data_IF_249716921939
#
_entry.id   IF_249716921939
#
_cell.length_a   1.000
_cell.length_b   1.000
_cell.length_c   1.000
_cell.angle_alpha   90.00
_cell.angle_beta   90.00
_cell.angle_gamma   90.00
#
_symmetry.space_group_name_H-M   'P 1'
#
loop_
_entity.id
_entity.type
_entity.pdbx_description
1 polymer ?
#
# COMPACT_ATOMS: atom_id res chain seq x y z
N UNK A 1 -0.39 29.73 -5.91
CA UNK A 1 -0.41 28.89 -4.81
C UNK A 1 -0.18 27.70 -4.86
N UNK A 2 1.46 27.62 -4.77
CA UNK A 2 1.91 26.33 -4.58
C UNK A 2 1.13 24.93 -4.27
N UNK A 3 0.37 24.44 -5.18
CA UNK A 3 -0.46 23.08 -4.56
C UNK A 3 -0.03 22.44 -3.55
N UNK A 4 -0.25 22.32 -2.30
CA UNK A 4 0.74 21.13 -1.32
C UNK A 4 0.39 19.44 -2.01
N UNK A 5 1.85 19.18 -2.62
CA UNK A 5 1.49 18.11 -2.85
C UNK A 5 1.38 16.56 -2.23
N UNK A 6 0.69 15.69 -2.44
CA UNK A 6 0.15 14.55 -1.74
C UNK A 6 1.46 13.76 -0.97
N UNK A 7 0.67 13.25 0.03
CA UNK A 7 1.82 12.61 0.85
C UNK A 7 1.74 10.56 0.16
N UNK A 8 2.26 10.22 -0.35
CA UNK A 8 2.42 8.41 -0.98
C UNK A 8 2.87 7.83 0.48
N UNK A 9 1.84 7.18 0.61
CA UNK A 9 2.29 5.94 1.52
C UNK A 9 2.00 4.67 1.04
N UNK A 10 3.22 3.85 0.73
CA UNK A 10 3.26 2.54 -0.13
C UNK A 10 3.45 1.29 0.95
N UNK A 11 2.28 0.57 0.81
CA UNK A 11 1.93 -0.37 1.60
C UNK A 11 3.10 -1.97 0.87
N UNK A 12 3.85 -2.32 1.64
CA UNK A 12 5.12 -3.02 0.69
C UNK A 12 4.96 -4.48 1.76
N UNK A 13 5.38 -5.26 1.19
CA UNK A 13 6.42 -6.74 2.17
C UNK A 13 6.54 -7.82 0.78
N UNK A 14 7.49 -8.40 0.97
CA UNK A 14 7.79 -9.62 -0.20
C UNK A 14 7.29 -10.79 0.32
N UNK A 15 6.66 -10.95 1.40
CA UNK A 15 5.83 -12.10 1.96
C UNK A 15 4.50 -12.35 1.53
N UNK A 16 3.77 -13.15 1.06
CA UNK A 16 2.20 -12.84 0.53
C UNK A 16 1.72 -12.95 2.09
N UNK A 17 -0.11 -12.71 1.94
CA UNK A 17 -0.71 -12.91 3.37
C UNK A 17 -0.71 -12.34 4.25
N UNK A 18 0.84 -11.18 4.20
CA UNK A 18 0.94 -10.52 5.68
C UNK A 18 -0.17 -9.60 6.14
N UNK A 19 -1.25 -9.18 5.08
CA UNK A 19 -2.35 -8.21 5.31
C UNK A 19 -2.39 -6.90 4.57
N UNK A 20 -1.46 -6.86 3.61
CA UNK A 20 -1.10 -5.57 2.77
C UNK A 20 -2.10 -4.57 2.36
N UNK A 21 -2.97 -5.43 1.47
CA UNK A 21 -4.42 -4.98 0.73
C UNK A 21 -5.40 -4.29 1.83
N UNK A 22 -5.58 -5.37 3.00
CA UNK A 22 -6.40 -4.73 4.48
C UNK A 22 -5.77 -3.69 4.81
N UNK A 23 -4.45 -3.29 5.50
CA UNK A 23 -3.81 -2.21 6.05
C UNK A 23 -4.19 -1.16 5.38
N UNK A 24 -4.00 -1.23 3.42
CA UNK A 24 -4.27 0.31 2.59
C UNK A 24 -6.02 0.25 2.68
N UNK A 25 -6.82 -0.47 2.55
CA UNK A 25 -8.01 -0.60 2.63
C UNK A 25 -8.56 0.50 3.92
N UNK A 26 -8.09 -0.32 5.23
CA UNK A 26 -8.14 0.13 6.68
C UNK A 26 -7.97 1.69 6.71
N UNK A 27 -6.60 2.40 5.85
CA UNK A 27 -5.66 3.07 6.71
C UNK A 27 -6.78 4.52 5.39
N UNK A 28 -7.31 4.23 4.73
CA UNK A 28 -8.30 4.93 3.41
C UNK A 28 -9.24 5.02 4.30
N UNK A 29 -9.83 4.33 4.88
CA UNK A 29 -10.52 4.99 5.94
C UNK A 29 -10.86 5.57 6.99
N UNK A 30 -9.47 5.39 7.82
CA UNK A 30 -9.04 6.21 8.53
C UNK A 30 -9.12 7.37 8.20
N UNK A 31 -8.36 7.28 7.59
CA UNK A 31 -7.62 8.76 6.39
C UNK A 31 -9.26 9.79 6.49
N UNK A 32 -10.10 8.74 5.23
CA UNK A 32 -11.62 9.74 5.32
C UNK A 32 -12.24 10.13 6.17
N UNK A 33 -12.16 9.71 7.60
CA UNK A 33 -12.84 9.94 8.64
C UNK A 33 -12.33 11.13 9.69
N UNK A 34 -10.84 11.04 9.04
CA UNK A 34 -10.15 11.99 9.36
C UNK A 34 -10.08 13.81 8.46
N UNK A 35 -11.29 13.33 7.60
CA UNK A 35 -11.17 14.18 6.44
C UNK A 35 -10.19 14.70 5.66
N UNK A 36 -9.52 13.92 5.26
CA UNK A 36 -8.56 13.65 4.03
C UNK A 36 -9.05 13.57 2.95
N UNK A 37 -8.69 13.58 1.70
CA UNK A 37 -8.99 13.24 0.58
C UNK A 37 -7.62 12.49 -0.42
N UNK A 38 -8.35 10.83 -0.16
CA UNK A 38 -7.26 9.54 -0.73
C UNK A 38 -7.79 9.24 -2.16
N UNK A 39 -6.14 9.16 -2.70
CA UNK A 39 -6.11 8.16 -3.95
C UNK A 39 -5.75 7.01 -3.66
N UNK A 40 -6.18 5.98 -3.74
CA UNK A 40 -5.89 4.31 -3.38
C UNK A 40 -5.17 4.10 -5.34
N UNK A 41 -4.32 3.39 -5.25
CA UNK A 41 -3.48 2.39 -6.24
C UNK A 41 -3.33 1.25 -5.83
N UNK A 42 -4.00 0.38 -6.63
CA UNK A 42 -3.47 -1.15 -6.64
C UNK A 42 -2.41 -1.73 -7.61
N UNK A 43 -1.47 -2.03 -6.95
CA UNK A 43 -0.26 -2.10 -8.12
C UNK A 43 -0.14 -3.88 -7.71
N UNK A 44 -1.01 -4.76 -7.59
CA UNK A 44 -0.70 -6.24 -7.29
C UNK A 44 -1.52 -6.65 -8.11
N UNK A 45 -0.93 -7.64 -8.82
CA UNK A 45 -1.74 -8.29 -10.30
C UNK A 45 -2.92 -9.10 -9.66
N UNK A 46 -2.87 -9.66 -8.29
CA UNK A 46 -3.70 -9.92 -7.39
C UNK A 46 -5.12 -9.77 -6.98
N UNK A 47 -5.16 -8.20 -7.42
CA UNK A 47 -6.18 -6.95 -7.35
C UNK A 47 -7.01 -7.09 -5.66
N UNK A 48 -6.60 -7.34 -4.98
CA UNK A 48 -7.22 -7.67 -3.93
C UNK A 48 -8.09 -6.57 -3.22
N UNK A 49 -7.62 -5.38 -3.51
CA UNK A 49 -8.04 -4.06 -2.92
C UNK A 49 -8.77 -3.76 -4.27
N UNK A 50 -8.52 -3.75 -5.50
CA UNK A 50 -9.51 -3.46 -6.71
C UNK A 50 -10.87 -4.57 -5.98
N UNK A 51 -10.72 -5.74 -5.89
CA UNK A 51 -11.55 -6.46 -5.90
C UNK A 51 -12.78 -6.29 -4.80
N UNK A 52 -11.95 -5.60 -3.63
CA UNK A 52 -12.85 -4.71 -2.45
C UNK A 52 -14.15 -3.63 -2.60
N UNK A 53 -13.27 -2.77 -3.70
CA UNK A 53 -14.07 -1.56 -4.12
C UNK A 53 -14.91 -2.06 -5.64
N UNK A 54 -15.08 -3.05 -5.80
CA UNK A 54 -15.29 -3.52 -7.30
C UNK A 54 -16.47 -2.99 -7.71
N UNK A 55 -17.32 -2.82 -6.59
CA UNK A 55 -18.85 -1.97 -6.98
C UNK A 55 -18.77 -0.35 -7.71
N UNK A 56 -17.58 -0.22 -6.92
CA UNK A 56 -17.38 0.97 -7.72
C UNK A 56 -16.23 1.84 -8.82
N UNK A 57 -16.12 0.65 -9.71
CA UNK A 57 -15.41 0.34 -10.98
C UNK A 57 -16.40 0.62 -11.88
N UNK A 58 -16.28 1.83 -12.83
CA UNK A 58 -17.14 1.81 -13.92
C UNK A 58 -16.69 1.07 -15.03
N UNK A 59 -15.12 1.23 -15.70
CA UNK A 59 -14.77 0.67 -16.87
C UNK A 59 -13.48 -0.20 -16.16
N UNK A 60 -13.27 -1.63 -16.16
CA UNK A 60 -12.20 -2.76 -15.82
C UNK A 60 -11.12 -2.38 -16.36
N UNK A 61 -11.17 -1.74 -17.70
CA UNK A 61 -10.39 -1.57 -18.81
C UNK A 61 -9.07 -0.53 -18.67
N UNK A 62 -9.99 0.68 -18.07
CA UNK A 62 -9.42 1.65 -17.44
C UNK A 62 -8.17 1.60 -15.92
N UNK A 63 -7.76 0.19 -15.97
CA UNK A 63 -6.89 -0.11 -14.82
C UNK A 63 -5.18 0.00 -15.01
N UNK A 64 -4.74 -0.29 -14.26
CA UNK A 64 -3.26 0.60 -13.71
C UNK A 64 -1.92 0.54 -14.92
N UNK A 65 -2.48 -1.41 -15.01
CA UNK A 65 -2.05 -2.00 -16.52
C UNK A 65 -1.49 -1.17 -17.77
N UNK A 66 -2.82 -0.41 -17.71
CA UNK A 66 -3.45 0.39 -18.79
C UNK A 66 -2.61 1.74 -18.90
N UNK A 67 -2.17 1.87 -18.09
CA UNK A 67 -1.78 3.55 -17.41
C UNK A 67 -0.47 3.36 -17.60
N UNK A 68 0.37 2.04 -16.96
CA UNK A 68 1.40 1.67 -16.90
C UNK A 68 1.99 1.89 -18.60
N UNK A 69 1.05 1.32 -19.78
CA UNK A 69 1.39 0.84 -20.95
C UNK A 69 2.16 2.04 -21.60
N UNK A 70 2.06 3.26 -21.06
CA UNK A 70 2.54 4.78 -21.97
C UNK A 70 1.96 4.79 -23.53
N UNK A 71 0.60 4.56 -23.62
CA UNK A 71 -0.09 4.66 -24.70
C UNK A 71 -0.15 6.37 -24.89
N UNK A 72 -0.20 6.86 -26.36
CA UNK A 72 0.23 8.30 -26.61
C UNK A 72 -0.92 9.30 -26.03
N UNK A 73 -2.03 8.57 -25.78
CA UNK A 73 -3.24 9.35 -25.34
C UNK A 73 -4.08 8.56 -24.17
N UNK A 74 -3.10 8.59 -22.85
CA UNK A 74 -3.35 8.26 -21.35
C UNK A 74 -3.97 9.76 -21.22
N UNK A 75 -5.57 9.33 -20.75
CA UNK A 75 -6.71 10.67 -20.07
C UNK A 75 -6.35 9.94 -18.35
N UNK A 76 -6.10 10.50 -17.24
CA UNK A 76 -5.73 9.97 -16.33
C UNK A 76 -6.83 9.89 -15.39
N UNK A 77 -7.87 10.86 -15.70
CA UNK A 77 -9.25 10.86 -15.09
C UNK A 77 -9.71 9.63 -15.60
N UNK A 78 -9.74 9.04 -16.50
CA UNK A 78 -10.22 7.51 -16.47
C UNK A 78 -10.05 6.78 -16.29
N UNK A 79 -8.89 6.60 -15.12
CA UNK A 79 -8.43 6.00 -14.40
C UNK A 79 -8.79 5.88 -13.06
N UNK A 80 -9.35 7.11 -12.78
CA UNK A 80 -9.80 7.43 -11.19
C UNK A 80 -11.15 7.23 -10.97
N UNK A 81 -11.44 6.05 -10.39
CA UNK A 81 -12.82 5.63 -10.18
C UNK A 81 -12.99 5.91 -8.58
N UNK A 82 -14.22 7.41 -8.37
CA UNK A 82 -14.97 7.60 -7.39
C UNK A 82 -15.47 6.61 -6.41
N UNK A 83 -15.14 6.56 -4.62
CA UNK A 83 -15.64 5.87 -4.25
C UNK A 83 -16.56 5.93 -3.22
N UNK A 84 -16.16 7.54 -2.85
CA UNK A 84 -17.10 8.68 -2.41
C UNK A 84 -16.38 10.04 -2.46
N UNK A 85 -16.64 10.85 -1.98
CA UNK A 85 -16.72 12.34 -1.76
C UNK A 85 -14.84 12.36 -1.65
N UNK A 86 -14.57 11.55 -1.08
CA UNK A 86 -12.68 11.62 -0.15
C UNK A 86 -12.03 10.55 -0.56
N UNK A 87 -12.36 9.40 -1.14
CA UNK A 87 -11.85 8.31 -2.07
C UNK A 87 -11.92 7.84 -3.11
N UNK A 88 -10.65 7.38 -3.60
CA UNK A 88 -10.73 7.24 -5.61
C UNK A 88 -9.59 6.18 -5.34
N UNK A 89 -10.07 5.59 -6.21
CA UNK A 89 -8.74 4.33 -6.75
C UNK A 89 -8.73 4.25 -8.14
N UNK A 90 -7.33 3.86 -8.47
CA UNK A 90 -6.96 3.33 -9.69
C UNK A 90 -6.34 1.90 -9.18
N UNK A 91 -7.43 0.78 -9.98
CA UNK A 91 -7.79 -0.36 -10.16
C UNK A 91 -6.88 -1.02 -10.33
N UNK A 92 -6.24 -2.19 -9.94
CA UNK A 92 -5.26 -3.51 -10.34
C UNK A 92 -6.12 -4.27 -11.66
N UNK A 93 -5.57 -5.30 -12.83
CA UNK A 93 -6.29 -6.12 -13.40
C UNK A 93 -5.36 -7.45 -13.10
N UNK A 94 -5.53 -9.01 -12.92
CA UNK A 94 -4.63 -9.58 -13.52
C UNK A 94 -3.87 -9.83 -14.72
N UNK A 95 -4.40 -9.04 -15.96
CA UNK A 95 -3.43 -8.24 -16.97
C UNK A 95 -1.77 -8.10 -16.60
N UNK A 96 -2.14 -6.90 -15.37
CA UNK A 96 -0.55 -6.54 -14.95
C UNK A 96 0.42 -7.52 -14.31
N UNK A 97 -0.16 -8.80 -14.35
CA UNK A 97 1.41 -9.73 -14.47
C UNK A 97 2.19 -9.83 -15.80
N UNK A 98 1.49 -8.90 -16.84
CA UNK A 98 1.74 -8.84 -18.51
C UNK A 98 3.00 -8.04 -18.21
N UNK A 99 3.00 -6.64 -17.37
CA UNK A 99 3.99 -5.65 -17.66
C UNK A 99 5.23 -6.39 -16.67
N UNK A 100 5.61 -7.10 -16.34
CA UNK A 100 6.68 -7.87 -15.79
C UNK A 100 7.53 -8.33 -16.85
N UNK A 101 6.48 -9.07 -18.06
CA UNK A 101 7.35 -9.95 -18.72
C UNK A 101 7.71 -9.00 -20.15
N UNK A 102 6.61 -7.73 -20.18
CA UNK A 102 7.33 -6.78 -21.41
C UNK A 102 8.69 -6.36 -21.05
N UNK A 103 9.24 -5.69 -22.50
CA UNK A 103 10.50 -4.80 -22.21
C UNK A 103 9.82 -3.76 -22.42
N UNK A 104 10.26 -2.82 -21.40
CA UNK A 104 9.17 -1.18 -21.73
C UNK A 104 10.59 -0.23 -21.49
N UNK A 105 10.79 0.72 -21.97
CA UNK A 105 11.95 1.61 -21.50
C UNK A 105 11.46 2.68 -20.47
N UNK A 106 12.54 2.63 -19.57
CA UNK A 106 11.57 3.10 -18.17
C UNK A 106 11.28 2.75 -17.00
N UNK A 107 10.32 1.31 -17.41
CA UNK A 107 9.82 0.39 -16.93
C UNK A 107 9.68 1.06 -15.23
N UNK A 108 10.67 1.21 -14.51
CA UNK A 108 10.28 1.66 -13.22
C UNK A 108 10.19 2.84 -12.87
N UNK A 109 9.62 3.82 -13.72
CA UNK A 109 9.90 5.44 -13.56
C UNK A 109 8.31 5.68 -14.14
N UNK A 110 7.54 4.88 -14.35
CA UNK A 110 6.55 5.02 -15.63
C UNK A 110 5.39 5.30 -14.67
N UNK A 111 4.98 5.09 -13.26
CA UNK A 111 4.16 5.57 -12.28
C UNK A 111 4.42 7.27 -11.79
N UNK A 112 5.74 7.14 -11.53
CA UNK A 112 6.11 8.32 -11.78
C UNK A 112 6.06 9.71 -12.90
N UNK A 113 6.47 9.52 -13.66
CA UNK A 113 5.81 10.37 -14.60
C UNK A 113 4.47 10.37 -15.04
N UNK A 114 3.27 9.97 -14.79
CA UNK A 114 2.07 9.77 -14.83
C UNK A 114 1.72 10.86 -13.47
N UNK A 115 2.19 10.42 -12.50
CA UNK A 115 1.87 11.15 -11.75
C UNK A 115 1.98 12.61 -10.76
N UNK A 116 3.71 12.79 -11.51
CA UNK A 116 4.45 14.44 -11.48
C UNK A 116 3.14 14.94 -12.60
N UNK A 117 2.81 14.67 -13.56
CA UNK A 117 2.07 15.23 -14.82
C UNK A 117 0.75 15.48 -14.08
N UNK A 118 -0.05 14.57 -13.30
CA UNK A 118 -1.55 14.63 -12.98
C UNK A 118 -2.21 14.95 -11.92
N UNK A 119 -1.15 14.61 -10.61
CA UNK A 119 -1.95 14.73 -9.49
C UNK A 119 -1.67 16.33 -8.69
N UNK A 120 -1.11 16.74 -9.18
CA UNK A 120 -0.97 18.30 -8.76
C UNK A 120 -2.70 18.57 -9.51
N UNK A 121 -3.54 18.25 -10.27
CA UNK A 121 -4.75 18.85 -10.67
C UNK A 121 -5.79 18.66 -9.77
N UNK A 122 -5.37 17.39 -8.83
CA UNK A 122 -6.37 16.72 -7.52
C UNK A 122 -5.81 16.84 -6.22
N UNK A 123 -6.62 17.42 -5.23
CA UNK A 123 -6.45 18.03 -4.48
C UNK A 123 -6.32 16.81 -3.38
N UNK A 124 -5.34 15.95 -3.41
CA UNK A 124 -5.18 14.75 -2.83
C UNK A 124 -4.65 15.51 -1.65
N UNK A 125 -4.52 14.54 0.00
CA UNK A 125 -4.36 14.70 1.06
C UNK A 125 -2.65 13.86 0.77
N UNK A 126 -3.29 12.46 0.42
CA UNK A 126 -2.68 11.05 0.93
C UNK A 126 -2.87 10.64 -0.96
N UNK A 127 -2.15 9.76 -1.06
CA UNK A 127 -1.58 8.58 -2.04
C UNK A 127 -1.30 7.00 -1.18
N UNK A 128 -2.70 6.27 -1.15
CA UNK A 128 -2.22 4.57 -0.65
C UNK A 128 -1.47 3.90 -1.91
N UNK A 129 -0.15 3.52 -1.76
CA UNK A 129 -0.12 1.98 -2.64
C UNK A 129 0.13 0.82 -2.06
N UNK A 130 -1.09 0.11 -2.89
CA UNK A 130 -1.11 -1.59 -2.50
C UNK A 130 0.18 -1.97 -3.65
N UNK A 131 1.23 -2.72 -3.41
CA UNK A 131 2.27 -3.79 -3.98
C UNK A 131 1.94 -4.90 -4.32
N UNK A 132 2.65 -5.88 -5.22
CA UNK A 132 2.33 -7.11 -5.22
C UNK A 132 3.47 -7.64 -4.02
N UNK A 133 3.51 -9.38 -3.46
CA UNK A 133 4.58 -9.63 -2.74
C UNK A 133 5.53 -10.16 -3.46
N UNK A 134 6.15 -9.30 -3.66
CA UNK A 134 7.44 -9.65 -4.73
C UNK A 134 8.30 -8.41 -5.35
N UNK A 135 9.58 -8.67 -4.82
CA UNK A 135 10.49 -7.34 -5.82
C UNK A 135 10.52 -7.75 -7.48
N UNK A 136 9.96 -6.51 -7.59
CA UNK A 136 9.42 -6.52 -9.08
C UNK A 136 9.37 -4.97 -9.94
N UNK A 137 9.52 -4.99 -10.87
CA UNK A 137 9.44 -3.58 -11.32
C UNK A 137 8.36 -2.61 -11.16
N UNK A 138 7.12 -3.21 -10.79
CA UNK A 138 5.70 -2.44 -9.84
C UNK A 138 6.12 -2.08 -8.32
N UNK A 139 7.21 -2.98 -7.80
CA UNK A 139 7.11 -2.21 -6.60
C UNK A 139 8.27 -1.01 -6.36
N UNK A 140 9.12 -1.16 -7.66
CA UNK A 140 9.88 0.24 -7.98
C UNK A 140 9.31 1.51 -8.10
N UNK A 141 8.33 0.95 -8.94
CA UNK A 141 6.96 2.42 -9.50
C UNK A 141 6.63 2.71 -8.31
N UNK A 142 6.30 1.68 -7.55
CA UNK A 142 5.86 2.29 -6.23
C UNK A 142 7.04 3.69 -5.16
N UNK A 143 8.09 2.65 -4.83
CA UNK A 143 8.97 3.12 -3.93
C UNK A 143 9.81 4.41 -4.64
N UNK A 144 9.90 4.91 -5.89
CA UNK A 144 10.36 5.80 -6.64
C UNK A 144 9.44 7.10 -6.06
N UNK A 145 8.85 7.08 -5.91
CA UNK A 145 7.76 8.15 -5.40
C UNK A 145 7.17 8.18 -4.05
N UNK A 146 7.40 6.97 -3.30
CA UNK A 146 6.55 7.09 -1.75
C UNK A 146 7.87 7.91 -1.10
N UNK A 147 6.89 8.53 -0.10
CA UNK A 147 7.17 9.48 1.19
C UNK A 147 7.53 8.69 2.39
N UNK A 148 6.66 7.62 2.39
CA UNK A 148 6.47 6.50 3.85
C UNK A 148 6.26 5.19 3.27
N UNK A 149 7.12 4.20 3.87
CA UNK A 149 6.82 2.83 3.44
C UNK A 149 6.10 2.06 4.42
N UNK A 150 5.10 1.59 4.82
CA UNK A 150 4.73 0.92 5.95
C UNK A 150 4.63 -0.61 5.47
N UNK A 151 5.17 -1.35 6.33
CA UNK A 151 5.81 -2.77 6.65
C UNK A 151 5.11 -3.43 7.15
N UNK A 152 3.40 -4.19 7.00
CA UNK A 152 2.49 -5.20 7.51
C UNK A 152 3.83 -6.83 8.03
N UNK A 153 4.13 -7.13 8.61
CA UNK A 153 4.23 -8.48 9.00
C UNK A 153 3.79 -8.94 9.92
N UNK A 154 4.12 -10.48 9.90
CA UNK A 154 3.17 -11.54 11.05
C UNK A 154 4.72 -12.04 11.95
N UNK A 155 4.54 -12.44 13.01
CA UNK A 155 5.88 -12.66 13.73
C UNK A 155 5.82 -14.26 13.42
N UNK A 156 6.50 -14.61 12.51
CA UNK A 156 7.27 -15.81 12.12
C UNK A 156 8.15 -15.89 11.84
N UNK A 157 9.10 -16.99 11.64
CA UNK A 157 10.13 -17.30 11.36
C UNK A 157 10.94 -16.18 10.38
N UNK A 158 10.24 -16.42 8.82
CA UNK A 158 10.40 -15.47 7.84
C UNK A 158 10.41 -14.13 7.61
N UNK A 159 9.76 -13.81 8.92
CA UNK A 159 9.89 -12.20 8.79
C UNK A 159 10.81 -11.15 9.44
N UNK A 160 11.87 -12.03 9.94
CA UNK A 160 13.31 -11.95 10.33
C UNK A 160 14.03 -11.76 9.28
N UNK A 161 13.75 -12.41 8.18
CA UNK A 161 14.38 -12.51 6.87
C UNK A 161 14.01 -11.85 5.82
N UNK A 162 13.17 -11.35 6.02
CA UNK A 162 12.10 -10.62 4.47
C UNK A 162 12.18 -9.36 4.58
N UNK A 163 12.64 -9.02 6.10
CA UNK A 163 12.43 -7.20 6.24
C UNK A 163 13.83 -6.76 5.58
N UNK A 164 15.34 -7.46 5.94
CA UNK A 164 16.37 -6.76 5.47
C UNK A 164 16.13 -6.51 3.95
N UNK A 165 15.77 -7.79 3.35
CA UNK A 165 16.06 -7.62 1.95
C UNK A 165 14.44 -6.57 1.07
N UNK A 166 14.02 -6.33 1.74
CA UNK A 166 13.00 -5.24 1.87
C UNK A 166 13.72 -3.92 1.60
N UNK A 167 14.00 -3.45 3.14
CA UNK A 167 15.33 -2.68 3.78
C UNK A 167 16.35 -2.09 2.66
N UNK A 168 17.08 -3.33 2.02
CA UNK A 168 18.10 -2.79 0.84
C UNK A 168 17.58 -2.33 -0.37
N UNK A 169 16.48 -2.99 -0.86
CA UNK A 169 16.08 -2.11 -2.16
C UNK A 169 15.43 -0.79 -1.60
N UNK A 170 14.81 -0.73 -0.58
CA UNK A 170 14.31 1.00 -0.05
C UNK A 170 15.44 1.67 -0.13
N UNK A 171 16.79 1.31 0.35
CA UNK A 171 17.84 1.91 0.82
C UNK A 171 18.75 2.77 -0.81
N UNK A 172 18.52 1.74 -1.63
CA UNK A 172 18.71 1.73 -3.02
C UNK A 172 18.43 3.08 -3.77
N UNK A 173 16.80 2.73 -3.44
CA UNK A 173 16.08 3.61 -4.01
C UNK A 173 16.68 5.37 -3.59
N UNK A 174 16.77 5.15 -2.23
CA UNK A 174 17.18 6.72 -1.13
C UNK A 174 18.04 6.95 -1.87
N UNK A 175 19.55 6.17 -2.09
CA UNK A 175 20.60 6.68 -2.64
C UNK A 175 20.80 7.04 -3.62
N UNK A 176 19.99 6.24 -5.09
CA UNK A 176 19.69 7.17 -6.42
C UNK A 176 19.07 8.37 -6.36
N UNK A 177 17.79 8.36 -5.96
CA UNK A 177 17.11 9.05 -5.52
C UNK A 177 17.53 10.49 -5.07
N UNK A 178 18.13 10.50 -3.89
CA UNK A 178 18.82 11.29 -2.98
C UNK A 178 17.88 11.88 -2.00
N UNK A 179 16.75 10.93 -1.75
CA UNK A 179 15.54 10.77 -0.75
C UNK A 179 15.54 10.69 0.37
N UNK A 180 15.03 10.71 1.45
CA UNK A 180 14.58 9.29 2.66
C UNK A 180 13.30 9.04 2.55
N UNK A 181 13.00 7.86 2.76
CA UNK A 181 11.90 7.43 2.75
C UNK A 181 11.92 6.82 4.55
N UNK A 182 10.62 7.12 4.65
CA UNK A 182 9.90 6.86 6.33
C UNK A 182 9.95 5.64 5.95
N UNK A 183 10.07 4.44 6.84
CA UNK A 183 10.14 3.12 6.82
C UNK A 183 9.35 2.14 8.66
N UNK A 184 8.21 2.13 8.34
CA UNK A 184 7.31 1.83 9.63
C UNK A 184 6.89 0.66 9.65
N UNK A 185 6.81 -0.60 10.70
CA UNK A 185 6.71 -1.74 10.98
C UNK A 185 5.22 -1.47 11.31
N UNK A 186 4.18 -2.41 11.18
CA UNK A 186 3.31 -3.07 11.71
C UNK A 186 3.16 -4.18 12.07
N UNK A 187 3.13 -4.86 13.02
CA UNK A 187 2.92 -6.49 13.94
C UNK A 187 1.53 -6.46 13.46
N UNK A 188 1.26 -7.70 12.32
CA UNK A 188 0.02 -8.08 12.02
C UNK A 188 -0.54 -9.10 12.37
N UNK A 189 -1.68 -8.91 12.45
CA UNK A 189 -2.66 -10.97 12.81
C UNK A 189 -1.89 -11.57 14.16
N UNK A 190 -1.51 -10.53 15.05
CA UNK A 190 -1.05 -10.99 16.27
C UNK A 190 -2.19 -11.97 16.96
N UNK A 191 -1.16 -12.86 17.40
CA UNK A 191 -2.19 -13.96 18.28
C UNK A 191 -1.33 -13.88 19.85
N UNK A 192 -2.04 -13.72 20.80
CA UNK A 192 -1.08 -13.95 22.45
C UNK A 192 -1.18 -15.12 22.39
N UNK A 193 0.11 -15.52 22.60
CA UNK A 193 0.40 -16.93 23.87
C UNK A 193 0.79 -18.04 22.86
N UNK A 194 1.15 -17.54 21.66
CA UNK A 194 2.20 -18.72 20.69
C UNK A 194 3.62 -18.57 21.47
N UNK A 195 3.62 -19.62 22.08
CA UNK A 195 4.79 -20.09 23.26
C UNK A 195 6.21 -19.78 22.20
N UNK A 196 5.26 -20.61 20.84
CA UNK A 196 6.54 -21.09 19.62
C UNK A 196 7.15 -19.85 18.70
N UNK A 197 6.94 -18.52 19.19
CA UNK A 197 7.26 -17.52 18.23
C UNK A 197 7.89 -16.49 19.28
N UNK A 198 8.28 -16.50 20.54
CA UNK A 198 8.71 -16.08 21.38
C UNK A 198 10.27 -15.86 21.09
N UNK A 199 11.06 -15.92 20.52
CA UNK A 199 12.57 -15.99 20.38
C UNK A 199 12.39 -14.97 19.20
N UNK A 200 11.78 -14.88 18.42
CA UNK A 200 11.65 -14.46 16.76
C UNK A 200 10.85 -12.84 17.34
N UNK A 201 9.82 -12.81 18.09
CA UNK A 201 9.11 -11.62 18.90
C UNK A 201 10.64 -10.71 19.20
N UNK A 202 11.40 -11.69 19.83
CA UNK A 202 12.67 -10.73 20.82
C UNK A 202 13.76 -10.44 19.89
N UNK A 203 13.98 -11.33 18.66
CA UNK A 203 14.72 -11.01 17.71
C UNK A 203 14.26 -9.43 16.84
N UNK A 204 12.81 -9.95 16.46
CA UNK A 204 12.33 -8.58 15.67
C UNK A 204 12.62 -7.44 16.67
N UNK A 205 12.25 -7.02 17.79
CA UNK A 205 11.86 -5.63 18.54
C UNK A 205 13.04 -6.04 19.07
N UNK A 206 14.19 -6.59 18.90
CA UNK A 206 15.96 -6.25 19.25
C UNK A 206 16.54 -5.52 18.19
N UNK A 207 15.79 -6.00 17.06
CA UNK A 207 16.52 -5.34 15.81
C UNK A 207 16.28 -4.03 15.38
N UNK A 208 14.67 -4.21 15.08
CA UNK A 208 13.86 -2.95 15.16
C UNK A 208 12.89 -2.50 15.41
N UNK A 209 12.45 -2.18 16.88
CA UNK A 209 12.20 -1.94 17.35
C UNK A 209 11.74 -0.48 17.00
N UNK A 210 12.63 0.69 16.71
CA UNK A 210 12.52 1.71 16.15
C UNK A 210 11.73 2.06 15.13
N UNK A 211 11.05 0.95 13.98
CA UNK A 211 10.25 0.96 13.03
C UNK A 211 8.81 0.47 13.35
N UNK A 212 9.16 0.29 14.90
CA UNK A 212 7.55 -0.73 14.78
C UNK A 212 6.71 0.38 15.74
N UNK A 213 5.66 0.95 14.80
CA UNK A 213 4.68 1.48 15.75
C UNK A 213 3.58 1.19 15.67
N UNK A 214 3.05 -0.03 15.57
CA UNK A 214 1.95 -0.60 16.22
C UNK A 214 2.02 -2.15 15.61
N UNK A 215 0.94 -2.72 16.93
CA UNK A 215 0.89 -4.11 16.83
C UNK A 215 -1.05 -4.36 16.44
N UNK A 216 -1.35 -5.25 15.46
CA UNK A 216 -2.83 -5.39 15.26
C UNK A 216 -3.16 -6.98 15.45
N UNK A 217 -3.91 -7.23 16.59
CA UNK A 217 -4.28 -8.62 16.86
C UNK A 217 -5.18 -9.29 15.78
N UNK A 218 -4.91 -10.24 15.69
CA UNK A 218 -5.71 -11.35 14.15
C UNK A 218 -7.73 -10.91 15.30
N UNK A 219 -8.34 -10.77 14.14
CA UNK A 219 -9.54 -10.47 14.43
C UNK A 219 -10.74 -11.40 13.26
N UNK A 220 -11.55 -12.04 13.68
CA UNK A 220 -12.64 -12.44 12.68
C UNK A 220 -13.22 -11.72 11.78
N UNK A 221 -13.88 -10.55 12.45
CA UNK A 221 -13.99 -9.19 11.96
C UNK A 221 -13.89 -9.05 10.74
N UNK A 222 -12.08 -8.80 10.57
CA UNK A 222 -11.54 -8.58 9.31
C UNK A 222 -11.94 -9.33 8.21
N UNK A 223 -12.33 -10.63 8.35
CA UNK A 223 -12.68 -11.68 7.18
C UNK A 223 -14.32 -11.44 6.69
N UNK A 224 -14.80 -10.74 7.84
CA UNK A 224 -16.24 -10.38 7.40
C UNK A 224 -16.29 -9.36 7.24
N UNK A 225 -15.69 -8.19 7.07
CA UNK A 225 -15.86 -6.82 6.30
C UNK A 225 -15.06 -7.37 4.94
N UNK A 226 -14.24 -7.89 4.67
CA UNK A 226 -13.74 -8.50 3.48
C UNK A 226 -14.43 -9.26 2.61
N UNK A 227 -15.05 -10.25 3.30
CA UNK A 227 -15.60 -11.35 2.50
C UNK A 227 -17.49 -10.34 2.01
N UNK A 228 -17.73 -9.82 2.96
CA UNK A 228 -18.71 -9.54 2.77
C UNK A 228 -18.47 -7.83 2.02
N UNK A 229 -17.66 -7.38 1.32
CA UNK A 229 -17.49 -6.22 0.75
C UNK A 229 -17.98 -5.06 1.63
N UNK A 230 -18.31 -4.79 3.20
CA UNK A 230 -18.59 -3.35 3.50
C UNK A 230 -17.26 -2.80 4.23
N UNK A 231 -17.58 -1.73 4.35
CA UNK A 231 -16.39 -0.20 5.48
C UNK A 231 -16.38 -1.19 6.82
N UNK A 232 -15.03 -1.23 7.15
CA UNK A 232 -14.46 -1.44 8.65
C UNK A 232 -14.87 -0.61 9.55
N UNK A 233 -15.37 -1.57 10.64
CA UNK A 233 -15.99 -0.94 11.30
C UNK A 233 -15.23 -0.03 12.52
N UNK A 234 -15.40 1.09 12.80
CA UNK A 234 -14.29 1.85 13.66
C UNK A 234 -14.22 1.61 14.68
N UNK A 235 -15.49 0.83 15.74
CA UNK A 235 -15.60 0.64 17.02
C UNK A 235 -14.98 -0.71 16.99
N UNK A 236 -14.31 -1.73 15.67
CA UNK A 236 -13.49 -2.71 16.26
C UNK A 236 -11.91 -2.45 16.56
N UNK A 237 -11.70 -3.26 17.45
CA UNK A 237 -10.17 -3.84 18.28
C UNK A 237 -8.91 -3.24 16.85
N UNK A 238 -9.30 -4.09 16.08
CA UNK A 238 -8.33 -3.86 14.68
C UNK A 238 -8.39 -2.31 14.30
N UNK A 239 -9.55 -1.79 14.12
CA UNK A 239 -9.38 -0.28 12.92
C UNK A 239 -8.55 0.40 14.47
N UNK A 240 -9.14 0.53 15.71
CA UNK A 240 -8.75 1.18 16.65
C UNK A 240 -7.04 1.52 16.62
N UNK A 241 -6.35 -0.40 16.69
CA UNK A 241 -4.83 -0.50 16.80
C UNK A 241 -4.17 0.39 15.39
N UNK A 242 -4.79 -0.01 13.95
CA UNK A 242 -4.87 0.24 12.99
C UNK A 242 -4.64 1.86 12.88
N UNK A 243 -5.53 2.95 13.42
CA UNK A 243 -5.79 4.16 13.89
C UNK A 243 -4.61 4.44 14.49
N UNK A 244 -4.11 4.11 15.53
CA UNK A 244 -3.22 4.42 16.19
C UNK A 244 -2.00 4.21 16.24
N UNK A 245 -1.45 3.17 15.18
CA UNK A 245 -0.58 2.97 14.20
C UNK A 245 -0.12 4.32 12.83
N UNK A 246 -1.76 4.58 12.56
CA UNK A 246 -1.35 5.58 11.83
C UNK A 246 -0.90 7.23 12.33
N UNK A 247 -1.61 7.61 13.00
CA UNK A 247 -1.37 8.12 14.03
C UNK A 247 0.60 8.53 14.16
N UNK A 248 1.40 7.49 14.66
CA UNK A 248 2.07 7.42 14.75
C UNK A 248 3.29 7.35 13.72
N UNK A 249 2.42 6.70 12.46
CA UNK A 249 3.60 6.83 10.85
C UNK A 249 3.33 8.54 10.43
N UNK A 250 2.11 8.87 10.74
CA UNK A 250 2.13 10.64 10.01
C UNK A 250 2.51 11.66 10.71
#
# INVERSE_FOLDING_TARGET
MDKKKPEIITIASIKGGVGKSMVATVFSYILRDMNKKILLVDLDPQNSLTSYFLKYIKDINNNIYFLLKREQKVIFDNFLNRINDNMYLIPSHPILCKFEKEDILYKELILEFYFDKNLSNYNFDYVIIDTPPSLSSLIYNALNITNKVVIPIQTERWAVESFPILMDEIREVEMIRKKKIDVSIIENQFIKNRNTLKDIEEVLHIQYNNFIKGRVHFSNSIKVFINELREPNSQEMYYKELKNALEQIL
#
